data_IF_380578084783
#
_entry.id   IF_380578084783
#
_cell.length_a   1.000
_cell.length_b   1.000
_cell.length_c   1.000
_cell.angle_alpha   90.00
_cell.angle_beta   90.00
_cell.angle_gamma   90.00
#
_symmetry.space_group_name_H-M   'P 1'
#
loop_
_entity.id
_entity.type
_entity.pdbx_description
1 polymer ?
#
# COMPACT_ATOMS: atom_id res chain seq x y z
N UNK A 1 -4.91 -10.42 -25.64
CA UNK A 1 -4.38 -11.07 -24.40
C UNK A 1 -4.71 -9.58 -23.63
N UNK A 2 -5.55 -9.52 -22.44
CA UNK A 2 -5.62 -8.29 -21.52
C UNK A 2 -4.75 -9.49 -20.58
N UNK A 3 -3.33 -8.16 -20.43
CA UNK A 3 -2.56 -8.75 -18.52
C UNK A 3 -3.10 -7.61 -17.38
N UNK A 4 -4.00 -9.09 -17.08
CA UNK A 4 -4.50 -8.59 -15.49
C UNK A 4 -3.32 -9.54 -14.75
N UNK A 5 -3.43 -7.90 -13.68
CA UNK A 5 -2.24 -8.91 -12.46
C UNK A 5 -3.28 -9.24 -11.22
N UNK A 6 -2.65 -10.37 -10.64
CA UNK A 6 -2.60 -11.55 -9.63
C UNK A 6 -2.37 -11.63 -8.27
N UNK A 7 -1.40 -10.56 -8.59
CA UNK A 7 -0.37 -10.39 -7.24
C UNK A 7 0.11 -8.63 -7.98
N UNK A 8 0.79 -8.03 -7.00
CA UNK A 8 1.29 -6.72 -7.49
C UNK A 8 2.66 -6.96 -7.68
N UNK A 9 3.45 -8.23 -7.57
CA UNK A 9 4.69 -8.72 -8.52
C UNK A 9 4.38 -8.70 -9.92
N UNK A 10 3.10 -9.19 -9.89
CA UNK A 10 3.01 -9.00 -11.75
C UNK A 10 3.19 -7.70 -12.86
N UNK A 11 3.12 -6.60 -11.88
CA UNK A 11 3.87 -5.47 -12.28
C UNK A 11 5.19 -5.24 -12.36
N UNK A 12 5.55 -4.83 -13.94
CA UNK A 12 7.37 -4.60 -13.84
C UNK A 12 7.55 -3.38 -13.89
N UNK A 13 6.91 -2.65 -12.63
CA UNK A 13 7.38 -1.37 -12.20
C UNK A 13 7.53 -2.20 -10.37
N UNK A 14 6.54 -2.70 -10.30
CA UNK A 14 7.21 -3.04 -8.96
C UNK A 14 7.81 -4.16 -8.90
N UNK A 15 8.36 -5.51 -9.70
CA UNK A 15 9.20 -5.58 -10.21
C UNK A 15 10.74 -5.11 -10.05
N UNK A 16 10.60 -3.99 -10.49
CA UNK A 16 12.01 -3.22 -10.65
C UNK A 16 12.19 -2.47 -9.33
N UNK A 17 11.48 -2.91 -8.17
CA UNK A 17 11.45 -2.33 -6.90
C UNK A 17 12.08 -3.41 -5.99
N UNK A 18 11.76 -4.68 -6.15
CA UNK A 18 12.05 -6.27 -5.79
C UNK A 18 13.73 -6.26 -5.25
N UNK A 19 14.13 -6.51 -4.10
CA UNK A 19 15.44 -6.98 -4.03
C UNK A 19 15.41 -8.17 -2.78
N UNK A 20 16.49 -9.17 -3.15
CA UNK A 20 17.01 -10.17 -2.33
C UNK A 20 17.85 -9.76 -1.35
N UNK A 21 17.86 -8.25 -1.15
CA UNK A 21 17.88 -7.84 0.39
C UNK A 21 17.83 -6.41 0.61
N UNK A 22 17.45 -5.96 1.76
CA UNK A 22 16.19 -4.93 1.84
C UNK A 22 15.07 -5.18 3.13
N UNK A 23 14.12 -4.49 3.11
CA UNK A 23 13.29 -4.28 4.04
C UNK A 23 12.18 -5.09 3.93
N UNK A 24 11.04 -5.69 4.22
CA UNK A 24 10.15 -6.20 3.89
C UNK A 24 9.25 -5.15 4.08
N UNK A 25 8.59 -4.71 2.96
CA UNK A 25 7.24 -3.48 3.10
C UNK A 25 5.93 -4.17 2.39
N UNK A 26 5.48 -3.99 3.62
CA UNK A 26 3.69 -4.07 2.95
C UNK A 26 3.05 -3.01 2.87
N UNK A 27 1.74 -3.34 2.13
CA UNK A 27 1.24 -2.13 0.99
C UNK A 27 0.02 -2.69 1.73
N UNK A 28 -0.92 -1.81 2.22
CA UNK A 28 -2.14 -1.94 2.71
C UNK A 28 -3.64 -0.83 2.05
N UNK A 29 -4.37 -1.26 2.08
CA UNK A 29 -5.75 -0.20 1.30
C UNK A 29 -6.62 -0.21 2.08
N UNK A 30 -6.77 1.00 2.37
CA UNK A 30 -8.20 1.18 2.97
C UNK A 30 -9.64 0.72 2.48
N UNK A 31 -9.81 -0.59 3.20
CA UNK A 31 -11.17 -0.88 2.69
C UNK A 31 -12.75 0.02 2.42
N UNK A 32 -12.68 1.19 2.98
CA UNK A 32 -13.53 2.48 2.86
C UNK A 32 -12.57 3.40 3.08
N UNK A 33 -12.36 4.02 1.68
CA UNK A 33 -11.72 5.61 2.16
C UNK A 33 -12.59 6.68 3.02
N UNK A 34 -12.50 6.60 4.16
CA UNK A 34 -13.07 8.22 5.04
C UNK A 34 -11.92 9.07 5.24
N UNK A 35 -11.97 10.15 4.54
CA UNK A 35 -10.94 11.33 4.78
C UNK A 35 -10.72 11.99 5.75
N UNK A 36 -12.32 11.94 6.40
CA UNK A 36 -13.12 12.93 7.42
C UNK A 36 -12.12 12.29 8.95
N UNK A 37 -11.98 10.86 9.24
CA UNK A 37 -11.88 10.26 10.48
C UNK A 37 -10.75 10.66 11.47
N UNK A 38 -10.94 11.29 12.57
CA UNK A 38 -9.60 11.23 13.37
C UNK A 38 -9.39 10.04 13.81
N UNK A 39 -8.87 8.96 13.09
CA UNK A 39 -8.37 7.45 13.50
C UNK A 39 -7.61 7.70 15.16
N UNK A 40 -8.30 6.82 16.27
CA UNK A 40 -8.28 6.63 17.63
C UNK A 40 -6.74 5.85 17.58
N UNK A 41 -5.38 5.97 17.02
CA UNK A 41 -4.05 5.09 17.19
C UNK A 41 -3.79 4.47 18.14
N UNK A 42 -5.27 4.05 19.20
CA UNK A 42 -4.69 3.52 20.39
C UNK A 42 -4.29 2.16 20.23
N UNK A 43 -4.64 1.22 19.12
CA UNK A 43 -4.34 0.03 18.58
C UNK A 43 -4.44 -0.06 17.00
N UNK A 44 -2.85 -0.04 16.41
CA UNK A 44 -2.79 0.59 14.89
C UNK A 44 -3.23 -0.97 14.71
N UNK A 45 -2.72 -1.92 15.07
CA UNK A 45 -2.73 -3.47 14.37
C UNK A 45 -4.33 -4.19 14.36
N UNK A 46 -4.95 -3.38 15.59
CA UNK A 46 -6.24 -3.66 14.82
C UNK A 46 -7.13 -3.30 14.64
N UNK A 47 -6.37 -1.69 14.12
CA UNK A 47 -7.62 -0.79 13.41
C UNK A 47 -7.26 -1.14 12.00
N UNK A 48 -6.03 -1.71 11.92
CA UNK A 48 -5.86 -2.01 10.41
C UNK A 48 -6.32 -3.41 9.76
N UNK A 49 -6.60 -4.21 11.02
CA UNK A 49 -7.29 -5.23 10.54
C UNK A 49 -8.50 -5.11 10.05
N UNK A 50 -9.31 -4.59 10.93
CA UNK A 50 -10.57 -3.97 10.52
C UNK A 50 -10.95 -2.89 9.51
N UNK A 51 -10.35 -2.30 8.94
CA UNK A 51 -10.50 -1.01 7.77
C UNK A 51 -9.16 -1.19 6.96
N UNK A 52 -8.99 -1.87 6.81
CA UNK A 52 -7.50 -2.26 5.59
C UNK A 52 -7.50 -3.86 5.16
N UNK A 53 -7.25 -3.68 3.81
CA UNK A 53 -6.78 -5.30 2.99
C UNK A 53 -5.40 -5.11 2.86
N UNK A 54 -4.63 -6.36 2.95
CA UNK A 54 -3.52 -6.12 1.74
C UNK A 54 -3.17 -6.65 0.94
N UNK A 55 -2.56 -5.09 0.18
CA UNK A 55 -2.42 -5.71 -1.08
C UNK A 55 -1.53 -6.47 -1.85
N UNK A 56 -0.54 -6.59 -0.95
CA UNK A 56 0.46 -7.10 -0.99
C UNK A 56 1.85 -6.84 -0.62
N UNK A 57 3.18 -7.56 -0.51
CA UNK A 57 4.00 -7.14 0.15
C UNK A 57 5.98 -7.55 -0.92
N UNK A 58 7.05 -6.74 -0.42
CA UNK A 58 7.51 -6.81 -1.41
C UNK A 58 9.11 -6.48 -0.40
N UNK A 59 10.26 -7.52 -0.78
CA UNK A 59 11.25 -6.91 -0.30
C UNK A 59 12.25 -6.04 -1.15
N UNK A 60 12.70 -4.46 -0.58
CA UNK A 60 13.06 -4.02 -1.37
C UNK A 60 14.20 -2.80 -0.62
N UNK A 61 15.11 -2.52 -1.35
CA UNK A 61 16.30 -0.92 -0.99
C UNK A 61 15.62 0.15 -0.87
N UNK A 62 14.35 0.16 -1.73
CA UNK A 62 13.71 1.58 -2.33
C UNK A 62 13.53 2.17 -0.88
N UNK A 63 13.56 3.64 -1.21
CA UNK A 63 12.86 4.30 0.04
C UNK A 63 11.39 4.45 0.03
N UNK A 64 10.90 4.96 1.07
CA UNK A 64 9.08 5.17 0.79
C UNK A 64 8.66 6.44 -0.38
N UNK A 65 9.60 7.11 -0.79
CA UNK A 65 9.45 8.54 -1.61
C UNK A 65 9.44 7.58 -3.08
N UNK A 66 10.44 6.11 -3.33
CA UNK A 66 10.44 5.52 -4.33
C UNK A 66 8.89 4.51 -4.72
N UNK A 67 8.82 3.94 -3.04
CA UNK A 67 7.44 3.20 -3.03
C UNK A 67 6.02 3.79 -3.75
N UNK A 68 6.12 5.02 -3.13
CA UNK A 68 5.20 6.17 -2.97
C UNK A 68 4.62 6.82 -5.00
N UNK A 69 6.25 6.82 -5.34
CA UNK A 69 6.01 6.68 -6.87
C UNK A 69 5.74 5.90 -7.77
N UNK A 70 6.48 4.94 -7.47
CA UNK A 70 6.06 3.59 -8.25
C UNK A 70 4.26 3.01 -8.36
N UNK A 71 3.78 2.94 -6.75
CA UNK A 71 2.69 3.08 -6.34
C UNK A 71 1.43 3.52 -7.08
N UNK A 72 1.85 4.96 -7.84
CA UNK A 72 1.00 5.58 -8.46
C UNK A 72 0.02 5.02 -9.41
N UNK A 73 -1.26 5.16 -9.81
CA UNK A 73 -2.20 4.40 -11.00
C UNK A 73 -1.83 4.39 -12.27
N UNK A 74 -0.41 5.38 -12.58
CA UNK A 74 0.14 5.43 -13.96
C UNK A 74 1.27 4.63 -13.96
N UNK A 75 2.18 4.23 -13.14
CA UNK A 75 2.80 3.55 -13.13
C UNK A 75 3.18 2.36 -12.84
N UNK A 76 2.93 2.05 -11.66
CA UNK A 76 2.31 0.39 -11.82
C UNK A 76 1.34 -0.23 -12.83
N UNK A 77 0.22 0.40 -13.12
CA UNK A 77 -1.01 -0.41 -13.28
C UNK A 77 -1.36 0.83 -14.70
N UNK A 78 -0.86 1.13 -15.49
CA UNK A 78 -0.96 2.54 -16.25
C UNK A 78 -2.47 2.05 -17.45
N UNK A 79 -2.86 0.38 -17.84
CA UNK A 79 -4.09 0.18 -18.13
C UNK A 79 -5.06 0.07 -16.93
N UNK A 80 -4.88 -0.08 -15.86
CA UNK A 80 -5.70 -0.95 -14.77
C UNK A 80 -5.75 -2.38 -14.80
N UNK A 81 -4.62 -2.74 -15.56
CA UNK A 81 -4.01 -4.61 -15.19
C UNK A 81 -4.44 -4.70 -13.79
N UNK A 82 -4.29 -3.95 -12.83
CA UNK A 82 -4.44 -4.87 -11.30
C UNK A 82 -6.32 -4.41 -11.08
N UNK A 83 -7.20 -3.93 -11.75
CA UNK A 83 -8.37 -3.80 -11.40
C UNK A 83 -8.84 -5.28 -10.98
N UNK A 84 -8.73 -6.40 -11.58
CA UNK A 84 -9.39 -7.79 -11.23
C UNK A 84 -8.53 -8.31 -9.73
N UNK A 85 -6.96 -7.76 -9.76
CA UNK A 85 -6.41 -8.22 -8.08
C UNK A 85 -7.17 -6.90 -7.31
N UNK A 86 -7.55 -6.14 -7.31
CA UNK A 86 -8.08 -4.92 -6.26
C UNK A 86 -9.92 -5.48 -5.72
N UNK A 87 -10.58 -5.61 -6.81
CA UNK A 87 -11.99 -6.22 -7.35
C UNK A 87 -11.55 -7.84 -5.86
N UNK A 88 -11.12 -8.45 -6.34
CA UNK A 88 -10.86 -9.60 -6.23
C UNK A 88 -10.20 -9.51 -4.54
N UNK A 89 -9.80 -8.57 -3.67
CA UNK A 89 -9.55 -7.94 -2.64
C UNK A 89 -10.45 -7.37 -1.92
N UNK A 90 -11.83 -6.86 -2.50
CA UNK A 90 -12.83 -5.97 -2.13
C UNK A 90 -12.18 -4.42 -1.96
N UNK A 91 -11.51 -4.07 -2.67
CA UNK A 91 -11.10 -3.36 -2.43
C UNK A 91 -11.32 -2.11 -3.50
N UNK A 92 -11.62 -0.90 -3.70
CA UNK A 92 -12.33 0.10 -4.40
C UNK A 92 -11.30 1.14 -5.23
N UNK A 93 -10.36 1.26 -4.92
CA UNK A 93 -9.45 1.76 -5.75
C UNK A 93 -7.99 1.39 -6.28
N UNK A 94 -7.40 1.62 -7.17
CA UNK A 94 -6.09 1.19 -7.89
C UNK A 94 -5.12 2.04 -8.17
N UNK A 95 -4.92 3.08 -7.23
CA UNK A 95 -3.59 3.77 -6.63
C UNK A 95 -3.56 3.96 -5.36
N UNK A 96 -2.34 3.80 -4.98
CA UNK A 96 -2.36 4.47 -3.49
C UNK A 96 -2.96 5.96 -3.12
N UNK A 97 -3.41 6.08 -2.22
CA UNK A 97 -4.59 7.33 -2.13
C UNK A 97 -4.08 7.41 -0.73
N UNK A 98 -4.81 8.43 -0.21
CA UNK A 98 -4.55 9.30 1.21
C UNK A 98 -5.45 8.45 2.05
N UNK A 99 -4.48 8.07 3.28
CA UNK A 99 -5.26 6.90 4.21
C UNK A 99 -4.81 5.86 4.19
N UNK A 100 -4.44 5.42 2.84
CA UNK A 100 -3.54 4.37 2.74
C UNK A 100 -2.59 4.02 3.40
N UNK A 101 -1.83 2.63 3.91
CA UNK A 101 -0.92 2.24 4.78
C UNK A 101 0.20 1.53 4.16
N UNK A 102 1.84 1.81 4.72
CA UNK A 102 2.51 1.37 4.16
C UNK A 102 3.60 0.40 5.32
N UNK A 103 3.71 -0.97 5.62
CA UNK A 103 4.40 -1.17 7.13
C UNK A 103 5.26 -1.48 6.49
N UNK A 104 6.94 -1.32 7.36
CA UNK A 104 7.98 -1.10 7.41
C UNK A 104 8.51 -1.90 9.11
N UNK A 105 8.43 -3.00 9.00
CA UNK A 105 8.92 -4.10 10.44
C UNK A 105 8.13 -3.56 11.57
N UNK A 106 8.24 -2.52 12.49
CA UNK A 106 7.00 -2.38 13.22
C UNK A 106 6.20 -0.86 13.03
N UNK A 107 6.95 -0.21 12.01
CA UNK A 107 6.52 1.27 11.76
C UNK A 107 5.36 0.92 10.77
N UNK A 108 4.73 1.96 11.06
CA UNK A 108 3.35 2.19 10.30
C UNK A 108 3.06 3.92 9.18
N UNK A 109 3.06 3.83 8.27
CA UNK A 109 3.29 5.09 7.43
C UNK A 109 1.87 5.36 6.53
N UNK A 110 1.37 6.33 6.69
CA UNK A 110 0.01 6.72 6.39
C UNK A 110 0.22 7.64 4.92
N UNK A 111 -0.01 7.01 3.56
CA UNK A 111 -0.03 7.73 2.44
C UNK A 111 -0.45 9.56 2.86
N UNK A 112 -0.25 10.35 2.80
CA UNK A 112 0.04 11.79 2.69
C UNK A 112 -0.57 11.91 1.70
N UNK A 113 -0.77 13.60 1.13
CA UNK A 113 -1.46 14.37 0.13
C UNK A 113 0.61 14.16 -0.75
N UNK A 114 1.28 14.18 0.04
CA UNK A 114 2.30 13.59 -1.30
C UNK A 114 3.75 12.97 -0.51
N UNK A 115 3.50 11.93 -0.87
CA UNK A 115 4.31 10.51 0.37
C UNK A 115 4.31 9.98 1.34
N UNK A 116 4.84 9.87 2.05
CA UNK A 116 4.45 9.11 2.99
C UNK A 116 4.73 10.14 4.87
N UNK A 117 4.09 9.73 5.82
CA UNK A 117 3.77 10.23 7.06
C UNK A 117 3.94 9.00 8.00
N UNK A 118 4.86 9.47 8.89
CA UNK A 118 4.74 8.00 10.10
C UNK A 118 3.56 8.46 10.90
N UNK A 119 3.14 7.20 10.93
CA UNK A 119 2.14 7.34 12.25
C UNK A 119 2.71 6.54 13.61
N UNK A 120 2.20 7.66 14.59
CA UNK A 120 2.72 7.63 16.28
C UNK A 120 2.74 6.17 16.14
N UNK A 121 3.31 5.05 16.46
CA UNK A 121 3.37 4.33 17.65
C UNK A 121 3.05 4.47 19.21
N UNK A 122 1.71 4.84 19.51
CA UNK A 122 1.47 4.56 20.67
C UNK A 122 1.89 3.51 21.00
N UNK A 123 2.55 3.55 22.24
CA UNK A 123 2.57 2.40 22.93
C UNK A 123 1.42 2.50 23.87
N UNK A 124 0.76 1.39 23.83
CA UNK A 124 0.14 0.69 24.56
C UNK A 124 0.89 0.68 26.04
#
# INVERSE_FOLDING_TARGET
>A
MSHSFSQIKDSAAIQALISTSGTNVEIWYATNLHWDKQHPYANIHQYLSEHYTMLGSLNTKATLEEVYCVMQGENWSPMGEARDLIRSKGLSHTSLSIGDVVRIGQRYYECAAVGFKLLPARRL
#
